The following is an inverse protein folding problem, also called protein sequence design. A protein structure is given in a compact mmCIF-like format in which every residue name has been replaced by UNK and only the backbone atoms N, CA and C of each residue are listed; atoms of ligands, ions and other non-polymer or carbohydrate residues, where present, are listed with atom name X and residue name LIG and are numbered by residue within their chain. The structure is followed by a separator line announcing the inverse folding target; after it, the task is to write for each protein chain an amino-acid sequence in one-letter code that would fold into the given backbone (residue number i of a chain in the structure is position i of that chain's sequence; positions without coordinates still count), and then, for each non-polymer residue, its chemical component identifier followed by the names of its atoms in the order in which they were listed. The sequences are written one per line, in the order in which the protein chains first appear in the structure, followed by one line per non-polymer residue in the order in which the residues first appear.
data_IF_402665146450
#
_entry.id   IF_402665146450
#
_cell.length_a   1.000
_cell.length_b   1.000
_cell.length_c   1.000
_cell.angle_alpha   90.00
_cell.angle_beta   90.00
_cell.angle_gamma   90.00
#
_symmetry.space_group_name_H-M   'P 1'
#
loop_
_entity.id
_entity.type
_entity.pdbx_description
1 polymer ?
#
# COMPACT_ATOMS: atom_id res chain seq x y z
N UNK A 1 20.84 -19.51 -8.48
CA UNK A 1 21.00 -19.84 -7.43
C UNK A 1 21.81 -18.71 -6.61
N UNK A 2 20.59 -17.71 -5.83
CA UNK A 2 20.98 -16.87 -5.44
C UNK A 2 22.46 -16.41 -4.66
N UNK A 3 23.02 -15.19 -4.64
CA UNK A 3 24.22 -14.81 -3.82
C UNK A 3 24.36 -15.40 -2.42
N UNK A 4 25.41 -15.00 -1.94
CA UNK A 4 25.52 -14.69 -0.42
C UNK A 4 24.36 -13.34 -0.01
N UNK A 5 24.00 -14.05 0.98
CA UNK A 5 22.31 -12.96 1.51
C UNK A 5 21.93 -13.23 3.06
N UNK A 6 21.51 -12.58 3.73
CA UNK A 6 21.18 -12.30 4.87
C UNK A 6 22.12 -12.67 5.51
N UNK A 7 23.59 -12.83 6.01
CA UNK A 7 24.48 -12.96 6.84
C UNK A 7 24.41 -12.77 8.15
N UNK A 8 24.43 -13.63 9.29
CA UNK A 8 24.74 -13.75 10.29
C UNK A 8 25.25 -13.04 10.50
N UNK A 9 25.23 -11.78 11.70
CA UNK A 9 26.02 -10.06 11.98
C UNK A 9 25.98 -8.99 11.02
N UNK A 10 25.15 -9.10 10.07
CA UNK A 10 25.41 -8.08 8.93
C UNK A 10 24.01 -7.36 9.53
N UNK A 11 23.81 -6.05 8.31
CA UNK A 11 22.72 -5.74 8.85
C UNK A 11 21.55 -6.01 7.79
N UNK A 12 22.05 -6.80 6.44
CA UNK A 12 20.86 -7.21 6.41
C UNK A 12 19.70 -8.18 6.69
N UNK A 13 20.75 -9.20 7.82
CA UNK A 13 20.00 -10.19 8.79
C UNK A 13 19.09 -9.06 9.80
N UNK A 14 19.00 -8.30 9.87
CA UNK A 14 17.58 -7.35 11.04
C UNK A 14 16.96 -7.27 10.38
N UNK A 15 15.75 -6.71 11.16
CA UNK A 15 14.77 -6.13 10.74
C UNK A 15 14.86 -5.02 10.86
N UNK A 16 14.01 -4.21 9.47
CA UNK A 16 14.28 -2.73 9.07
C UNK A 16 13.32 -1.93 9.76
N UNK A 17 13.81 -0.87 10.58
CA UNK A 17 13.81 0.38 11.13
C UNK A 17 11.97 0.48 11.48
N UNK A 18 11.65 0.05 10.41
CA UNK A 18 10.24 0.74 10.31
C UNK A 18 9.07 -0.55 10.96
N UNK A 19 9.53 -2.04 10.87
CA UNK A 19 9.15 -2.75 11.89
C UNK A 19 9.65 -2.90 13.30
N UNK A 20 10.46 -2.40 13.54
CA UNK A 20 11.53 -2.73 15.00
C UNK A 20 10.58 -1.96 16.21
N UNK A 21 9.48 -1.48 16.15
CA UNK A 21 8.60 -0.60 16.86
C UNK A 21 7.58 -1.24 17.05
N UNK A 22 7.17 -2.54 16.54
CA UNK A 22 5.98 -3.65 16.79
C UNK A 22 6.46 -4.69 17.65
N UNK A 23 6.10 -4.98 18.42
CA UNK A 23 5.91 -6.33 19.14
C UNK A 23 5.80 -7.63 18.45
N UNK A 24 7.07 -8.18 18.84
CA UNK A 24 7.19 -9.93 18.07
C UNK A 24 8.37 -10.42 18.72
N UNK A 25 8.62 -12.10 17.68
CA UNK A 25 9.43 -12.91 17.85
C UNK A 25 10.39 -12.85 17.00
N UNK A 26 11.42 -12.86 16.87
CA UNK A 26 12.55 -12.99 15.51
C UNK A 26 12.75 -14.77 16.05
N UNK A 27 12.47 -15.18 14.48
CA UNK A 27 13.05 -16.62 14.83
C UNK A 27 13.52 -16.72 13.46
N UNK A 28 15.29 -17.35 13.89
CA UNK A 28 16.36 -17.33 12.96
C UNK A 28 15.62 -18.24 12.16
N UNK A 29 15.91 -18.61 10.72
CA UNK A 29 15.23 -19.31 9.68
C UNK A 29 16.95 -19.28 8.51
N UNK A 30 16.96 -20.75 8.28
CA UNK A 30 18.15 -21.09 7.24
C UNK A 30 17.66 -21.63 5.82
N UNK A 31 16.21 -21.71 5.56
CA UNK A 31 15.40 -22.32 4.60
C UNK A 31 14.53 -21.28 3.95
N UNK A 32 13.69 -21.97 3.07
CA UNK A 32 12.14 -20.50 2.74
C UNK A 32 11.43 -20.89 3.43
N UNK A 33 10.52 -22.34 3.60
CA UNK A 33 9.90 -22.61 4.72
C UNK A 33 9.90 -21.86 6.04
N UNK A 34 9.64 -21.26 6.83
CA UNK A 34 9.38 -20.60 8.20
C UNK A 34 9.51 -21.90 9.27
N UNK A 35 8.72 -23.04 8.83
CA UNK A 35 8.63 -24.44 9.26
C UNK A 35 9.79 -25.31 9.50
N UNK A 36 11.04 -25.35 8.84
CA UNK A 36 11.84 -26.07 8.25
C UNK A 36 13.18 -25.61 9.44
N UNK A 37 13.36 -26.81 9.99
CA UNK A 37 14.09 -26.60 11.21
C UNK A 37 14.15 -24.95 11.78
N UNK A 38 13.01 -24.80 12.31
CA UNK A 38 12.73 -23.34 13.67
C UNK A 38 12.27 -24.27 14.37
N UNK A 39 11.60 -23.25 15.64
CA UNK A 39 10.63 -23.71 16.47
C UNK A 39 9.34 -22.72 16.21
N UNK A 40 9.25 -22.58 15.15
CA UNK A 40 8.13 -22.28 15.24
C UNK A 40 6.51 -22.82 15.29
N UNK A 41 6.92 -24.40 14.86
CA UNK A 41 5.73 -25.47 14.83
C UNK A 41 5.56 -25.71 16.53
N UNK A 42 6.50 -25.58 16.98
CA UNK A 42 6.38 -25.89 18.88
C UNK A 42 6.07 -24.56 19.50
N UNK A 43 5.89 -23.54 18.78
CA UNK A 43 5.65 -22.22 19.22
C UNK A 43 3.90 -22.29 19.30
N UNK A 44 3.71 -22.52 17.73
CA UNK A 44 1.96 -22.73 17.29
C UNK A 44 1.15 -23.40 18.07
N UNK A 45 2.10 -24.18 18.60
CA UNK A 45 1.19 -25.55 19.31
C UNK A 45 0.57 -24.92 20.42
N UNK A 46 1.69 -24.33 20.96
CA UNK A 46 1.66 -23.30 22.44
C UNK A 46 0.15 -22.37 21.89
N UNK A 47 0.62 -21.70 21.12
CA UNK A 47 -0.49 -20.52 20.70
C UNK A 47 -1.83 -21.13 20.50
N UNK A 48 -1.79 -22.07 19.39
CA UNK A 48 -3.22 -22.77 19.14
C UNK A 48 -3.97 -21.65 18.21
N UNK A 49 -3.32 -20.97 17.22
CA UNK A 49 -3.87 -19.87 16.90
C UNK A 49 -5.15 -20.11 15.70
N UNK A 50 -6.42 -19.49 15.54
CA UNK A 50 -7.48 -19.98 15.16
C UNK A 50 -7.10 -19.83 13.33
N UNK A 51 -5.99 -19.03 13.08
CA UNK A 51 -5.52 -18.52 11.58
C UNK A 51 -4.25 -18.15 11.74
N UNK A 52 -3.41 -18.39 10.81
CA UNK A 52 -2.06 -17.76 10.59
C UNK A 52 -2.34 -16.75 9.46
N UNK A 53 -1.70 -15.19 9.64
CA UNK A 53 -1.54 -14.40 8.72
C UNK A 53 -0.21 -14.41 7.99
N UNK A 54 0.16 -14.92 7.11
CA UNK A 54 1.46 -14.94 6.40
C UNK A 54 1.82 -13.44 5.06
N UNK A 55 2.81 -12.98 5.59
CA UNK A 55 2.91 -11.59 4.72
C UNK A 55 4.47 -11.99 4.82
N UNK A 56 5.21 -10.49 3.76
CA UNK A 56 6.78 -10.44 3.92
C UNK A 56 6.64 -11.00 2.29
N UNK A 57 8.22 -11.18 2.01
CA UNK A 57 9.18 -11.50 0.84
C UNK A 57 10.01 -12.81 0.56
N UNK A 58 10.07 -13.92 -0.50
CA UNK A 58 9.33 -13.60 -1.55
C UNK A 58 8.22 -14.10 -1.90
N UNK A 59 7.06 -13.53 -3.07
CA UNK A 59 5.83 -14.15 -2.65
C UNK A 59 6.12 -15.84 -2.95
N UNK A 60 6.82 -15.92 -4.28
CA UNK A 60 6.75 -17.53 -4.78
C UNK A 60 7.69 -18.31 -4.26
N UNK A 61 8.44 -17.38 -2.85
CA UNK A 61 9.34 -18.10 -2.53
C UNK A 61 9.51 -18.58 -0.73
N UNK A 62 9.65 -17.49 0.15
CA UNK A 62 9.44 -17.84 1.32
C UNK A 62 8.00 -17.87 1.95
N UNK A 63 7.15 -16.93 1.33
CA UNK A 63 5.65 -17.33 1.25
C UNK A 63 4.76 -18.54 0.59
N UNK A 64 5.47 -18.70 0.01
CA UNK A 64 4.65 -19.77 -0.99
C UNK A 64 5.04 -21.27 0.03
N UNK A 65 6.84 -21.53 -0.02
CA UNK A 65 6.57 -22.71 0.84
C UNK A 65 6.30 -23.03 2.07
N UNK A 66 6.35 -21.38 2.81
CA UNK A 66 5.87 -21.86 4.40
C UNK A 66 4.21 -21.97 4.34
N UNK A 67 3.33 -21.23 3.33
CA UNK A 67 2.25 -21.30 3.42
C UNK A 67 1.70 -23.00 2.83
N UNK A 68 2.65 -23.56 1.98
CA UNK A 68 2.14 -24.68 1.62
C UNK A 68 2.53 -25.76 2.89
N UNK A 69 3.67 -25.50 4.11
CA UNK A 69 4.08 -26.23 5.00
C UNK A 69 2.82 -25.97 5.99
N UNK A 70 2.57 -24.78 5.99
CA UNK A 70 1.00 -24.78 7.17
C UNK A 70 -0.46 -25.32 7.01
N UNK A 71 -0.18 -25.40 5.20
CA UNK A 71 -1.25 -26.37 4.68
C UNK A 71 -1.13 -27.38 5.13
N UNK A 72 0.00 -27.98 4.97
CA UNK A 72 0.56 -29.75 5.61
C UNK A 72 0.32 -29.97 6.87
N UNK A 73 -0.30 -29.08 7.64
CA UNK A 73 -0.12 -28.89 9.44
C UNK A 73 -1.51 -28.45 9.84
N UNK A 74 -2.73 -28.21 8.77
CA UNK A 74 -4.11 -28.03 8.64
C UNK A 74 -4.16 -26.49 9.18
N UNK A 75 -3.61 -25.87 9.21
CA UNK A 75 -3.73 -24.33 9.83
C UNK A 75 -4.40 -24.08 8.75
N UNK A 76 -5.53 -23.07 9.33
CA UNK A 76 -6.00 -21.76 8.24
C UNK A 76 -5.23 -20.78 7.97
N UNK A 77 -4.64 -20.36 6.75
CA UNK A 77 -4.13 -19.16 6.32
C UNK A 77 -4.96 -18.16 5.72
N UNK A 78 -4.45 -16.88 5.82
CA UNK A 78 -4.72 -15.83 5.42
C UNK A 78 -3.48 -15.41 4.51
N UNK A 79 -3.23 -14.52 3.40
CA UNK A 79 -2.26 -13.62 2.54
C UNK A 79 -2.74 -12.27 2.49
N UNK A 80 -2.41 -11.48 2.80
CA UNK A 80 -2.80 -10.31 2.18
C UNK A 80 -2.13 -10.19 1.37
N UNK A 81 -2.41 -9.96 0.01
CA UNK A 81 -1.56 -9.67 -1.10
C UNK A 81 -1.09 -8.43 -1.33
N UNK A 82 -1.11 -7.09 -0.20
CA UNK A 82 -0.89 -5.63 -0.48
C UNK A 82 0.26 -6.08 0.48
N UNK A 83 0.39 -7.33 0.98
CA UNK A 83 1.67 -7.36 2.40
C UNK A 83 2.61 -8.62 1.77
N UNK A 84 2.82 -8.88 0.50
CA UNK A 84 3.90 -9.58 -0.17
C UNK A 84 3.98 -9.27 -1.50
N UNK A 85 5.39 -9.39 -2.28
CA UNK A 85 6.10 -9.26 -2.96
C UNK A 85 6.90 -9.90 -3.43
N UNK A 86 6.98 -10.20 -4.60
CA UNK A 86 8.54 -11.07 -5.38
C UNK A 86 9.01 -9.76 -6.67
N UNK A 87 10.19 -10.19 -7.03
CA UNK A 87 10.85 -9.51 -8.05
C UNK A 87 10.58 -9.77 -8.91
N UNK A 88 10.31 -10.86 -9.35
CA UNK A 88 8.62 -11.58 -11.04
C UNK A 88 7.58 -11.42 -10.75
N UNK A 89 6.90 -10.81 -11.48
CA UNK A 89 5.36 -10.37 -11.43
C UNK A 89 4.65 -11.41 -11.90
N UNK A 90 5.41 -12.53 -12.91
CA UNK A 90 4.57 -13.42 -13.38
C UNK A 90 4.59 -14.64 -12.42
N UNK A 91 5.93 -14.78 -11.61
CA UNK A 91 5.92 -16.00 -10.28
C UNK A 91 5.45 -15.42 -9.04
N UNK A 92 4.98 -14.19 -8.78
CA UNK A 92 4.25 -13.27 -7.73
C UNK A 92 2.73 -14.12 -8.08
N UNK A 93 1.78 -13.79 -9.30
CA UNK A 93 0.93 -13.93 -9.67
C UNK A 93 0.48 -15.71 -9.39
N UNK A 94 1.53 -15.97 -10.55
CA UNK A 94 1.04 -17.69 -9.77
C UNK A 94 1.04 -18.09 -8.40
N UNK A 95 2.59 -17.70 -7.88
CA UNK A 95 2.34 -18.04 -6.32
C UNK A 95 0.87 -17.34 -5.64
N UNK A 96 0.64 -16.28 -5.69
CA UNK A 96 -1.02 -16.67 -5.30
C UNK A 96 -2.12 -16.94 -6.01
N UNK A 97 -2.31 -17.30 -6.84
CA UNK A 97 -3.62 -18.61 -7.87
C UNK A 97 -2.69 -19.84 -6.95
N UNK A 98 -1.63 -20.22 -6.93
CA UNK A 98 -1.58 -21.92 -6.15
C UNK A 98 -1.65 -21.67 -4.90
N UNK A 99 -1.53 -20.87 -4.04
CA UNK A 99 -1.58 -20.46 -2.90
C UNK A 99 -3.25 -20.58 -2.63
N UNK A 100 -4.63 -19.63 -3.11
CA UNK A 100 -5.50 -19.88 -2.91
C UNK A 100 -6.25 -20.93 -3.98
N UNK A 101 -6.08 -21.53 -4.75
CA UNK A 101 -6.84 -22.40 -5.76
C UNK A 101 -6.54 -23.82 -5.46
N UNK A 102 -5.33 -23.69 -4.80
CA UNK A 102 -4.18 -25.41 -4.55
C UNK A 102 -4.36 -25.69 -2.90
N UNK A 103 -3.38 -24.39 -2.27
CA UNK A 103 -3.00 -24.63 -0.93
C UNK A 103 -4.31 -24.56 -0.12
N UNK A 104 -5.25 -23.57 -0.52
CA UNK A 104 -6.42 -23.11 0.30
C UNK A 104 -6.38 -22.13 0.88
N UNK A 105 -4.92 -21.40 1.30
CA UNK A 105 -4.86 -20.24 1.72
C UNK A 105 -6.19 -18.83 1.57
N UNK A 106 -6.73 -18.39 2.03
CA UNK A 106 -7.38 -16.97 1.61
C UNK A 106 -6.93 -15.74 1.16
N UNK A 107 -6.72 -15.48 0.13
CA UNK A 107 -6.63 -14.31 -0.16
C UNK A 107 -7.16 -13.04 0.59
N UNK A 108 -6.35 -11.99 1.44
CA UNK A 108 -7.04 -10.63 1.42
C UNK A 108 -6.67 -9.16 0.69
N UNK A 109 -7.06 -8.26 1.04
CA UNK A 109 -6.60 -7.12 0.34
C UNK A 109 -7.22 -5.70 1.32
N UNK A 110 -6.19 -5.10 1.93
CA UNK A 110 -6.50 -3.91 2.64
C UNK A 110 -7.40 -2.54 1.47
N UNK A 111 -9.02 -3.14 1.06
CA UNK A 111 -9.33 -1.61 0.45
C UNK A 111 -9.10 -1.00 1.45
N UNK A 112 -8.70 -0.26 1.45
CA UNK A 112 -8.50 1.59 1.32
C UNK A 112 -10.07 1.91 0.65
N UNK A 113 -11.55 2.12 1.02
CA UNK A 113 -12.28 2.01 0.54
C UNK A 113 -12.09 3.16 -1.32
N UNK A 114 -11.81 2.38 -2.16
CA UNK A 114 -12.07 2.99 -3.27
C UNK A 114 -13.14 3.60 -3.32
N UNK A 115 -12.48 4.90 -3.52
CA UNK A 115 -13.81 6.61 -4.04
C UNK A 115 -14.42 5.71 -4.79
N UNK A 116 -15.61 5.38 -4.39
CA UNK A 116 -16.29 5.55 -6.31
C UNK A 116 -16.05 6.73 -6.83
N UNK A 117 -15.92 6.65 -7.79
CA UNK A 117 -15.65 7.03 -9.22
C UNK A 117 -16.88 8.38 -9.44
N UNK A 118 -17.35 9.34 -9.26
CA UNK A 118 -18.76 10.13 -9.79
C UNK A 118 -19.23 9.54 -11.03
N UNK A 119 -20.08 8.77 -11.02
CA UNK A 119 -20.85 8.48 -12.34
C UNK A 119 -21.56 9.61 -12.74
N UNK A 120 -21.02 10.57 -13.12
CA UNK A 120 -21.71 11.98 -13.45
C UNK A 120 -20.85 12.50 -14.57
N UNK A 121 -21.46 12.90 -16.11
CA UNK A 121 -20.99 13.61 -17.02
C UNK A 121 -21.11 15.12 -16.89
N UNK A 122 -20.33 16.18 -16.05
CA UNK A 122 -20.71 17.46 -16.01
C UNK A 122 -21.06 18.03 -17.24
N UNK A 123 -22.85 19.02 -16.91
CA UNK A 123 -23.23 19.57 -18.32
C UNK A 123 -22.66 20.30 -18.17
N UNK A 124 -22.79 21.00 -19.88
CA UNK A 124 -22.38 21.69 -20.63
C UNK A 124 -22.37 23.23 -19.62
N UNK A 125 -23.60 23.46 -19.24
CA UNK A 125 -23.90 24.81 -17.98
C UNK A 125 -22.83 24.72 -17.34
N UNK A 126 -22.16 23.84 -16.71
CA UNK A 126 -21.10 23.48 -16.09
C UNK A 126 -19.73 23.34 -16.10
N UNK A 127 -19.48 23.81 -17.39
CA UNK A 127 -18.47 23.41 -18.05
C UNK A 127 -17.95 24.65 -19.06
N UNK A 128 -19.21 25.33 -19.06
CA UNK A 128 -18.79 27.10 -19.85
C UNK A 128 -19.28 27.95 -18.54
N UNK A 129 -19.28 27.42 -17.86
CA UNK A 129 -19.55 27.88 -16.50
C UNK A 129 -20.96 28.95 -16.36
N UNK A 130 -22.27 28.76 -17.27
CA UNK A 130 -23.27 29.05 -16.74
C UNK A 130 -23.91 29.45 -15.48
N UNK A 131 -23.43 28.13 -14.75
CA UNK A 131 -24.21 28.20 -13.41
C UNK A 131 -23.43 29.08 -12.27
N UNK A 132 -22.42 29.73 -12.95
CA UNK A 132 -21.12 30.94 -11.68
C UNK A 132 -21.94 32.04 -11.26
N UNK A 133 -21.65 32.64 -10.14
CA UNK A 133 -22.75 33.92 -9.61
C UNK A 133 -21.79 34.76 -10.44
N UNK A 134 -22.39 36.20 -10.49
CA UNK A 134 -21.95 37.79 -10.90
C UNK A 134 -20.55 37.65 -10.52
N UNK A 135 -19.48 37.05 -9.61
CA UNK A 135 -18.14 37.41 -8.79
C UNK A 135 -17.58 36.71 -9.55
N UNK A 136 -18.00 35.51 -10.44
CA UNK A 136 -16.90 34.52 -11.65
C UNK A 136 -16.61 35.27 -12.99
N UNK A 137 -18.21 36.31 -13.32
CA UNK A 137 -17.98 36.99 -14.50
C UNK A 137 -17.00 37.86 -14.45
N UNK A 138 -16.71 38.81 -12.85
CA UNK A 138 -15.93 39.69 -12.82
C UNK A 138 -14.40 39.69 -12.56
N UNK A 139 -14.28 38.00 -11.87
CA UNK A 139 -13.04 37.57 -12.04
C UNK A 139 -12.17 37.58 -13.00
N UNK A 140 -13.00 36.47 -14.05
CA UNK A 140 -12.77 36.22 -15.43
C UNK A 140 -12.64 37.71 -16.00
N UNK A 141 -13.29 38.41 -16.23
CA UNK A 141 -12.70 40.05 -17.06
C UNK A 141 -12.23 41.06 -16.32
N UNK A 142 -11.45 40.53 -14.50
CA UNK A 142 -10.17 41.52 -14.63
C UNK A 142 -9.23 40.65 -14.65
N UNK A 143 -9.08 38.92 -15.31
CA UNK A 143 -7.91 38.27 -15.87
C UNK A 143 -7.66 38.50 -17.38
N UNK A 144 -8.47 38.82 -17.60
CA UNK A 144 -8.11 39.45 -19.17
C UNK A 144 -7.80 40.23 -19.50
N UNK A 145 -8.02 41.54 -18.81
CA UNK A 145 -7.94 42.89 -18.56
C UNK A 145 -5.91 42.55 -18.16
N UNK A 146 -5.99 41.71 -16.95
CA UNK A 146 -4.53 41.84 -16.53
C UNK A 146 -3.78 40.38 -17.96
N UNK A 147 -4.53 40.23 -19.00
CA UNK A 147 -3.65 39.34 -20.02
C UNK A 147 -3.66 37.90 -19.66
N UNK A 148 -4.11 37.19 -18.35
CA UNK A 148 -3.88 36.13 -17.68
C UNK A 148 -4.99 34.89 -18.56
N UNK A 149 -4.17 33.57 -18.94
CA UNK A 149 -5.58 32.70 -19.51
C UNK A 149 -6.05 32.52 -18.65
N UNK A 150 -7.83 32.52 -19.04
CA UNK A 150 -8.39 32.77 -18.09
C UNK A 150 -9.78 31.55 -18.14
N UNK A 151 -9.16 30.50 -17.17
CA UNK A 151 -9.90 29.29 -17.07
C UNK A 151 -9.56 29.27 -15.58
N UNK A 152 -11.33 30.06 -14.59
CA UNK A 152 -11.81 29.80 -13.60
C UNK A 152 -12.75 28.69 -13.81
N UNK A 153 -12.25 27.82 -12.80
CA UNK A 153 -13.29 26.93 -12.24
C UNK A 153 -13.69 26.44 -11.32
N UNK A 154 -13.89 27.43 -10.24
CA UNK A 154 -13.78 27.41 -9.01
C UNK A 154 -13.84 28.98 -8.26
N UNK A 155 -14.97 29.39 -7.39
CA UNK A 155 -14.06 30.42 -6.18
C UNK A 155 -14.52 29.63 -5.26
N UNK A 156 -13.24 29.96 -4.32
CA UNK A 156 -13.30 29.79 -2.71
C UNK A 156 -13.18 30.96 -1.88
N UNK A 157 -14.34 31.41 -1.30
CA UNK A 157 -14.64 32.45 -0.72
C UNK A 157 -14.24 31.90 1.29
N UNK A 158 -12.83 32.16 1.74
CA UNK A 158 -12.82 32.27 3.34
C UNK A 158 -12.97 33.53 4.36
N UNK A 159 -13.60 32.46 5.17
CA UNK A 159 -14.40 33.22 6.28
C UNK A 159 -13.09 34.09 7.29
N UNK A 160 -11.87 33.51 7.00
CA UNK A 160 -10.75 32.99 8.02
C UNK A 160 -9.38 32.81 7.09
N UNK A 161 -8.30 33.62 7.65
CA UNK A 161 -6.89 32.97 6.64
C UNK A 161 -6.76 31.83 6.43
N UNK A 162 -6.09 31.23 5.75
CA UNK A 162 -5.77 29.68 4.78
C UNK A 162 -5.08 29.85 4.19
N UNK A 163 -4.35 28.79 3.50
CA UNK A 163 -3.59 28.43 2.40
C UNK A 163 -4.78 27.76 1.23
N UNK A 164 -5.13 28.38 -0.21
CA UNK A 164 -5.40 27.81 -0.76
C UNK A 164 -4.15 26.84 -1.64
N UNK A 165 -4.17 25.49 -2.10
CA UNK A 165 -3.36 25.06 -3.08
C UNK A 165 -3.98 23.83 -3.39
N UNK A 166 -3.62 23.51 -4.80
CA UNK A 166 -3.91 22.02 -5.06
C UNK A 166 -3.41 20.77 -4.96
N UNK A 167 -3.55 19.61 -4.94
CA UNK A 167 -3.23 18.09 -4.39
C UNK A 167 -1.34 18.02 -4.66
N UNK A 168 -1.28 18.83 -5.75
CA UNK A 168 0.28 18.76 -6.00
C UNK A 168 1.29 20.25 -5.74
N UNK A 169 0.59 20.97 -5.36
CA UNK A 169 1.04 21.97 -4.16
C UNK A 169 1.43 22.06 -3.41
N UNK A 170 0.45 21.04 -2.53
CA UNK A 170 0.63 20.28 -1.20
C UNK A 170 1.71 19.44 -1.05
N UNK A 171 1.95 18.55 -1.64
CA UNK A 171 2.92 17.89 -1.92
C UNK A 171 3.67 18.88 -2.15
N UNK A 172 4.20 19.33 -2.97
CA UNK A 172 5.48 19.86 -3.07
C UNK A 172 5.98 21.25 -2.08
N UNK A 173 5.30 21.87 -1.18
CA UNK A 173 5.63 22.53 0.02
C UNK A 173 5.90 21.47 1.16
N UNK A 174 5.33 20.29 1.01
CA UNK A 174 5.67 19.24 2.31
C UNK A 174 6.90 18.83 2.18
N UNK A 175 7.28 18.35 0.33
CA UNK A 175 8.50 17.84 0.52
C UNK A 175 9.76 19.09 0.68
N UNK A 176 9.43 20.37 0.68
CA UNK A 176 10.29 21.58 1.32
C UNK A 176 10.82 21.36 2.57
N UNK A 177 9.46 21.21 3.39
CA UNK A 177 9.54 21.61 4.91
C UNK A 177 9.43 20.24 5.83
N UNK A 178 9.20 18.99 4.85
CA UNK A 178 9.37 18.20 6.03
C UNK A 178 10.95 17.49 5.94
N UNK A 179 11.91 17.34 6.72
CA UNK A 179 13.13 16.85 6.52
C UNK A 179 13.63 15.24 5.82
N UNK A 180 14.11 15.76 4.43
CA UNK A 180 14.75 14.45 3.95
C UNK A 180 14.88 12.90 4.83
N UNK A 181 13.37 12.27 4.45
CA UNK A 181 13.82 10.83 5.05
C UNK A 181 12.40 10.55 6.21
N UNK A 182 11.14 11.06 5.41
CA UNK A 182 9.76 10.30 5.76
C UNK A 182 9.26 9.86 4.65
#
# INVERSE_FOLDING_TARGET
MFPPHCLEGTAEAEVIPELARYHGEVIPKRRFSAFFDTPLEEKLSQLKPEKLIICGVCTDICVLHTVADARNRDYKVEVPVDCVTSFDEKAHHFALEHMEKTLGAKLTSFRVSRVKLPKFEPSEAVLSGETADIYFARTIDILRHEALNPVATMEVFSSRAGILCGMEEVKALLAKILPEGQ
#
